data_IF_805621908727
#
_entry.id   IF_805621908727
#
_cell.length_a   1.000
_cell.length_b   1.000
_cell.length_c   1.000
_cell.angle_alpha   90.00
_cell.angle_beta   90.00
_cell.angle_gamma   90.00
#
_symmetry.space_group_name_H-M   'P 1'
#
loop_
_entity.id
_entity.type
_entity.pdbx_description
1 polymer ?
#
# COMPACT_ATOMS: atom_id res chain seq x y z
N UNK A 1 30.92 46.83 8.92
CA UNK A 1 32.71 47.34 8.37
C UNK A 1 32.80 45.71 8.20
N UNK A 2 33.37 45.67 6.63
CA UNK A 2 33.74 44.45 6.41
C UNK A 2 35.49 44.15 7.04
N UNK A 3 35.52 43.50 6.91
CA UNK A 3 37.21 42.93 7.50
C UNK A 3 37.65 41.83 6.55
N UNK A 4 38.32 42.24 5.79
CA UNK A 4 38.91 41.84 4.44
C UNK A 4 41.04 40.72 4.74
N UNK A 5 40.90 40.18 4.15
CA UNK A 5 42.29 39.54 3.77
C UNK A 5 43.19 39.60 4.82
N UNK A 6 44.50 38.80 4.56
CA UNK A 6 45.59 38.23 4.08
C UNK A 6 46.13 36.89 4.60
N UNK A 7 46.44 35.96 3.84
CA UNK A 7 48.17 35.83 3.92
C UNK A 7 48.00 34.43 2.75
N UNK A 8 48.65 34.69 1.64
CA UNK A 8 49.69 33.73 0.51
C UNK A 8 50.91 32.88 1.27
N UNK A 9 50.70 31.90 0.66
CA UNK A 9 52.42 30.75 0.60
C UNK A 9 52.52 30.40 -0.98
N UNK A 10 53.76 31.02 -1.38
CA UNK A 10 54.47 30.02 -2.24
C UNK A 10 55.14 28.84 -3.18
N UNK A 11 54.82 28.95 -4.25
CA UNK A 11 55.66 28.14 -5.07
C UNK A 11 56.48 26.94 -5.10
N UNK A 12 56.60 26.10 -5.41
CA UNK A 12 56.90 25.59 -7.58
C UNK A 12 56.59 24.14 -7.86
N UNK A 13 56.61 24.45 -9.42
CA UNK A 13 57.32 23.28 -10.39
C UNK A 13 56.21 22.12 -10.74
N UNK A 14 55.64 22.13 -12.19
CA UNK A 14 55.20 21.22 -12.73
C UNK A 14 56.18 19.67 -13.83
N UNK A 15 55.85 18.57 -14.45
CA UNK A 15 54.97 18.02 -14.30
C UNK A 15 55.55 16.69 -14.76
N UNK A 16 55.11 15.51 -15.32
CA UNK A 16 54.64 14.82 -16.47
C UNK A 16 53.68 13.97 -16.46
N UNK A 17 52.91 13.52 -17.28
CA UNK A 17 51.98 13.03 -17.60
C UNK A 17 52.11 10.93 -17.86
N UNK A 18 51.30 10.34 -17.94
CA UNK A 18 51.29 8.72 -18.59
C UNK A 18 50.31 8.55 -17.70
N UNK A 19 49.07 7.31 -17.79
CA UNK A 19 48.39 7.06 -18.86
C UNK A 19 46.95 6.65 -18.73
N UNK A 20 45.94 6.73 -19.46
CA UNK A 20 45.20 5.98 -19.62
C UNK A 20 45.11 3.91 -19.02
N UNK A 21 43.93 4.08 -17.85
CA UNK A 21 43.15 2.83 -18.09
C UNK A 21 41.52 2.89 -18.09
N UNK A 22 40.01 3.02 -18.41
CA UNK A 22 38.98 2.00 -18.36
C UNK A 22 38.29 2.27 -17.37
N UNK A 23 37.53 3.75 -17.27
CA UNK A 23 36.18 4.55 -16.69
C UNK A 23 34.95 3.66 -17.47
N UNK A 24 34.96 2.34 -17.06
CA UNK A 24 33.30 2.02 -16.98
C UNK A 24 32.28 2.45 -16.53
N UNK A 25 31.41 2.55 -16.98
CA UNK A 25 29.54 3.07 -16.04
C UNK A 25 29.20 2.23 -15.37
N UNK A 26 29.07 2.00 -14.40
CA UNK A 26 28.89 1.24 -13.59
C UNK A 26 27.03 1.51 -13.62
N UNK A 27 26.45 0.75 -14.81
CA UNK A 27 25.41 0.64 -14.46
C UNK A 27 24.79 -0.29 -13.29
N UNK A 28 24.22 0.70 -12.60
CA UNK A 28 23.53 -0.29 -11.60
C UNK A 28 22.21 -0.13 -11.74
N UNK A 29 21.68 -1.15 -12.18
CA UNK A 29 20.18 -1.86 -12.34
C UNK A 29 19.85 -2.36 -11.11
N UNK A 30 19.44 -1.53 -10.42
CA UNK A 30 18.10 -2.22 -9.63
C UNK A 30 17.32 -2.68 -10.38
N UNK A 31 16.67 -4.65 -10.74
CA UNK A 31 15.84 -4.81 -11.20
C UNK A 31 14.25 -4.30 -10.43
N UNK A 32 14.05 -2.77 -10.57
CA UNK A 32 12.61 -2.78 -10.30
C UNK A 32 11.46 -4.09 -10.48
N UNK A 33 11.51 -4.68 -9.20
CA UNK A 33 10.49 -5.53 -9.15
C UNK A 33 9.32 -5.12 -8.58
N UNK A 34 8.62 -4.88 -9.50
CA UNK A 34 7.35 -4.71 -9.38
C UNK A 34 6.71 -5.82 -8.52
N UNK A 35 5.86 -5.41 -7.65
CA UNK A 35 5.47 -5.89 -6.25
C UNK A 35 4.99 -7.31 -7.15
N UNK A 36 5.09 -8.51 -6.76
CA UNK A 36 4.31 -10.05 -7.26
C UNK A 36 3.35 -9.98 -6.53
N UNK A 37 2.27 -10.45 -6.88
CA UNK A 37 1.01 -10.62 -6.56
C UNK A 37 0.99 -11.65 -5.25
N UNK A 38 0.01 -11.78 -4.27
CA UNK A 38 0.43 -13.03 -3.62
C UNK A 38 0.37 -13.99 -4.18
N UNK A 39 1.38 -15.14 -3.77
CA UNK A 39 1.79 -16.37 -4.20
C UNK A 39 0.88 -17.23 -3.53
N UNK A 40 -0.55 -17.59 -4.34
CA UNK A 40 -1.71 -18.22 -4.20
C UNK A 40 -1.50 -19.96 -3.69
N UNK A 41 -2.19 -20.12 -2.36
CA UNK A 41 -1.82 -21.30 -1.84
C UNK A 41 -1.69 -22.62 -2.86
N UNK A 42 -1.23 -23.68 -2.83
CA UNK A 42 -0.86 -24.43 -4.12
C UNK A 42 -2.51 -25.43 -3.93
N UNK A 43 -3.36 -25.32 -4.83
CA UNK A 43 -4.80 -26.17 -4.83
C UNK A 43 -5.68 -24.98 -4.93
N UNK A 44 -5.81 -23.67 -4.57
CA UNK A 44 -6.77 -22.50 -4.79
C UNK A 44 -6.93 -22.49 -6.16
N UNK A 45 -8.03 -22.17 -6.19
CA UNK A 45 -8.53 -21.76 -8.21
C UNK A 45 -7.58 -20.60 -8.52
N UNK A 46 -7.29 -20.61 -9.25
CA UNK A 46 -7.02 -19.58 -10.00
C UNK A 46 -7.82 -18.16 -10.13
N UNK A 47 -7.17 -16.95 -9.25
CA UNK A 47 -7.62 -15.77 -9.40
C UNK A 47 -8.42 -14.92 -11.22
N UNK A 48 -9.99 -14.88 -10.37
CA UNK A 48 -10.43 -14.24 -12.24
C UNK A 48 -11.03 -13.38 -11.79
N UNK A 49 -10.46 -12.49 -10.48
CA UNK A 49 -10.83 -11.03 -10.70
C UNK A 49 -9.90 -10.00 -11.39
N UNK A 50 -10.24 -8.50 -11.04
CA UNK A 50 -9.31 -7.65 -11.79
C UNK A 50 -8.36 -8.03 -11.56
N UNK A 51 -6.87 -7.02 -12.31
CA UNK A 51 -5.75 -6.91 -11.76
C UNK A 51 -5.73 -5.62 -10.68
N UNK A 52 -4.89 -6.33 -9.82
CA UNK A 52 -4.37 -5.67 -8.31
C UNK A 52 -3.14 -5.09 -8.10
N UNK A 53 -3.06 -4.33 -6.72
CA UNK A 53 -1.64 -4.11 -6.44
C UNK A 53 -1.99 -4.20 -5.19
N UNK A 54 -0.92 -4.73 -4.31
CA UNK A 54 -0.78 -4.59 -2.66
C UNK A 54 0.18 -3.69 -2.79
N UNK A 55 -0.62 -2.50 -2.02
CA UNK A 55 0.83 -1.25 -2.20
C UNK A 55 1.69 -1.46 -0.96
N UNK A 56 1.13 -1.49 0.25
CA UNK A 56 1.06 -1.61 1.47
C UNK A 56 0.58 -2.48 2.40
N UNK A 57 1.66 -3.09 3.36
CA UNK A 57 1.45 -3.74 4.12
C UNK A 57 1.65 -3.10 5.83
N UNK A 58 0.71 -2.83 6.17
CA UNK A 58 0.95 -2.87 7.59
C UNK A 58 0.87 -3.67 8.30
N UNK A 59 1.61 -4.52 9.24
CA UNK A 59 1.69 -5.45 10.48
C UNK A 59 1.17 -5.14 11.85
N UNK A 60 0.74 -5.75 12.52
CA UNK A 60 0.08 -5.59 13.81
C UNK A 60 -0.58 -4.45 14.03
N UNK A 61 -1.85 -4.27 12.91
CA UNK A 61 -2.77 -2.91 13.48
C UNK A 61 -3.50 -3.57 14.64
N UNK A 62 -4.02 -2.33 15.19
CA UNK A 62 -4.62 -2.34 16.23
C UNK A 62 -4.38 -3.74 17.77
N UNK A 63 -5.60 -3.32 18.17
CA UNK A 63 -5.47 -4.82 19.53
C UNK A 63 -5.42 -5.99 19.24
N UNK A 64 -5.84 -6.36 17.92
CA UNK A 64 -6.20 -7.94 17.16
C UNK A 64 -4.89 -7.85 16.70
N UNK A 65 -3.95 -7.12 16.39
CA UNK A 65 -2.72 -7.45 15.73
C UNK A 65 -2.61 -8.18 14.47
N UNK A 66 -3.62 -7.61 13.73
CA UNK A 66 -3.55 -7.90 12.69
C UNK A 66 -2.71 -7.32 11.19
N UNK A 67 -2.98 -7.70 9.97
CA UNK A 67 -2.27 -7.30 9.06
C UNK A 67 -3.43 -6.43 8.60
N UNK A 68 -2.91 -5.37 8.33
CA UNK A 68 -3.84 -4.87 7.02
C UNK A 68 -2.98 -4.71 6.24
N UNK A 69 -3.50 -4.56 4.51
CA UNK A 69 -3.37 -4.45 3.14
C UNK A 69 -4.32 -3.67 2.26
N UNK A 70 -3.15 -2.79 1.99
CA UNK A 70 -3.94 -1.65 1.00
C UNK A 70 -2.98 -2.26 -0.04
N UNK A 71 -4.40 -1.85 -1.24
CA UNK A 71 -5.18 -2.84 -2.44
C UNK A 71 -5.52 -1.51 -3.46
N UNK A 72 -4.58 -1.39 -4.55
CA UNK A 72 -4.99 -0.49 -5.81
C UNK A 72 -5.84 -1.54 -6.83
N UNK A 73 -6.90 -1.24 -7.29
CA UNK A 73 -7.51 -1.42 -8.46
C UNK A 73 -7.70 -0.28 -9.28
N UNK A 74 -7.12 -0.27 -10.38
CA UNK A 74 -7.03 0.29 -11.73
C UNK A 74 -8.07 0.76 -12.21
N UNK A 75 -8.69 1.70 -12.73
CA UNK A 75 -10.05 1.91 -13.77
C UNK A 75 -11.39 0.85 -13.23
N UNK A 76 -11.12 0.39 -11.73
CA UNK A 76 -12.86 0.27 -11.55
C UNK A 76 -14.07 1.32 -11.59
N UNK A 77 -15.17 0.24 -11.95
CA UNK A 77 -16.01 0.72 -12.26
C UNK A 77 -16.99 0.55 -11.04
N UNK A 78 -16.98 1.75 -10.31
CA UNK A 78 -18.05 1.64 -8.92
C UNK A 78 -19.32 2.25 -9.39
N UNK A 79 -19.98 2.29 -10.67
CA UNK A 79 -21.14 2.97 -10.59
C UNK A 79 -22.42 1.75 -11.07
N UNK A 80 -21.77 0.45 -10.58
CA UNK A 80 -22.95 -0.57 -10.74
C UNK A 80 -22.51 -1.86 -9.38
N UNK A 81 -23.44 -2.33 -8.83
CA UNK A 81 -22.82 -3.48 -7.92
C UNK A 81 -22.03 -4.63 -8.11
N UNK A 82 -21.35 -4.53 -9.55
CA UNK A 82 -20.31 -5.35 -10.19
C UNK A 82 -19.36 -5.40 -9.12
N UNK A 83 -18.55 -3.90 -9.17
CA UNK A 83 -17.10 -3.72 -8.60
C UNK A 83 -17.13 -4.67 -7.15
N UNK A 84 -18.71 -4.64 -6.75
CA UNK A 84 -18.67 -5.31 -5.45
C UNK A 84 -17.93 -6.88 -5.56
N UNK A 85 -18.36 -7.74 -6.42
CA UNK A 85 -17.83 -9.31 -7.01
C UNK A 85 -16.62 -9.10 -7.09
N UNK A 86 -16.02 -7.92 -7.81
CA UNK A 86 -14.75 -7.63 -8.20
C UNK A 86 -13.57 -7.57 -6.42
N UNK A 87 -14.26 -6.75 -5.75
CA UNK A 87 -13.60 -6.24 -4.40
C UNK A 87 -13.62 -7.98 -3.63
N UNK A 88 -14.72 -8.40 -3.44
CA UNK A 88 -14.87 -9.58 -2.87
C UNK A 88 -13.97 -10.65 -3.32
N UNK A 89 -13.27 -10.90 -4.24
CA UNK A 89 -12.38 -11.88 -5.27
C UNK A 89 -10.92 -11.09 -4.74
N UNK A 90 -11.09 -9.69 -4.71
CA UNK A 90 -9.39 -9.07 -4.35
C UNK A 90 -9.02 -9.23 -3.02
N UNK A 91 -10.34 -9.07 -1.83
CA UNK A 91 -10.09 -9.44 -0.74
C UNK A 91 -9.87 -11.69 -0.02
N UNK A 92 -10.70 -11.99 -1.41
CA UNK A 92 -10.48 -13.17 -0.92
C UNK A 92 -9.14 -13.99 -1.07
N UNK A 93 -8.73 -13.53 -2.54
CA UNK A 93 -7.04 -13.75 -3.31
C UNK A 93 -6.38 -13.14 -1.87
N UNK A 94 -6.38 -11.82 -1.06
CA UNK A 94 -5.38 -11.92 -0.04
C UNK A 94 -5.29 -12.86 1.07
N UNK A 95 -6.65 -13.21 1.31
CA UNK A 95 -6.89 -13.81 2.74
C UNK A 95 -6.46 -14.98 2.06
N UNK A 96 -6.76 -15.75 1.05
CA UNK A 96 -6.30 -16.70 0.71
C UNK A 96 -3.94 -16.69 0.60
N UNK A 97 -3.99 -15.87 0.36
CA UNK A 97 -2.53 -15.48 0.42
C UNK A 97 -1.81 -15.87 1.76
N UNK A 98 -2.69 -14.93 3.05
CA UNK A 98 -2.52 -15.25 4.75
C UNK A 98 -2.93 -16.48 4.77
N UNK A 99 -3.85 -16.89 4.04
CA UNK A 99 -4.25 -18.25 4.90
C UNK A 99 -5.56 -18.39 5.70
N UNK A 100 -5.54 -16.28 6.34
CA UNK A 100 -6.41 -15.78 7.25
C UNK A 100 -7.63 -15.35 6.32
N UNK A 101 -8.59 -15.43 7.51
CA UNK A 101 -9.49 -14.40 6.85
C UNK A 101 -9.44 -12.81 8.01
N UNK A 102 -9.10 -13.31 9.10
CA UNK A 102 -8.66 -12.26 9.87
C UNK A 102 -7.24 -11.82 9.66
N UNK A 103 -7.59 -10.72 8.38
CA UNK A 103 -6.91 -9.68 7.87
C UNK A 103 -8.02 -8.43 7.64
N UNK A 104 -7.21 -7.39 7.60
CA UNK A 104 -7.35 -6.23 7.37
C UNK A 104 -7.30 -5.68 5.72
N UNK A 105 -8.41 -5.78 4.70
CA UNK A 105 -7.87 -5.09 3.61
C UNK A 105 -8.42 -3.73 3.02
N UNK A 106 -8.00 -2.48 2.42
CA UNK A 106 -8.36 -1.60 2.27
C UNK A 106 -8.46 -1.43 0.54
N UNK A 107 -9.34 -0.91 -0.16
CA UNK A 107 -9.29 -0.86 -1.66
C UNK A 107 -9.45 0.13 -2.09
N UNK A 108 -8.60 0.87 -2.79
CA UNK A 108 -8.52 2.34 -3.59
C UNK A 108 -8.39 2.41 -4.59
N UNK A 109 -8.59 3.36 -5.29
CA UNK A 109 -8.32 3.29 -6.81
C UNK A 109 -7.11 4.37 -7.06
N UNK A 110 -6.54 5.18 -6.20
CA UNK A 110 -5.35 5.63 -6.38
C UNK A 110 -4.21 5.83 -4.88
N UNK A 111 -3.12 5.06 -5.40
CA UNK A 111 -2.44 4.75 -4.38
C UNK A 111 -2.11 5.60 -3.80
N UNK A 112 -2.06 7.25 -3.75
CA UNK A 112 -1.61 8.27 -3.00
C UNK A 112 -2.94 8.62 -1.55
N UNK A 113 -3.92 7.51 -1.85
CA UNK A 113 -4.99 7.52 -0.62
C UNK A 113 -4.06 6.12 0.29
N UNK A 114 -3.66 5.09 -0.07
CA UNK A 114 -3.12 4.23 0.48
C UNK A 114 -2.01 5.02 1.18
N UNK A 115 -0.40 5.73 0.40
CA UNK A 115 0.39 5.98 1.02
C UNK A 115 0.19 7.00 2.01
N UNK A 116 -1.05 7.92 1.94
CA UNK A 116 -1.27 8.93 2.72
C UNK A 116 -2.03 8.37 4.24
N UNK A 117 -3.10 7.34 3.93
CA UNK A 117 -3.58 6.59 5.34
C UNK A 117 -2.82 5.83 5.43
N UNK A 118 -1.87 4.86 5.17
CA UNK A 118 -1.02 3.69 5.82
C UNK A 118 -0.44 4.55 7.25
N UNK A 119 -0.55 4.04 7.90
CA UNK A 119 0.19 3.83 9.45
C UNK A 119 1.71 4.25 9.16
N UNK A 120 2.33 3.27 8.39
CA UNK A 120 3.90 3.06 7.82
C UNK A 120 4.49 4.63 6.78
N UNK A 121 3.31 4.89 6.10
CA UNK A 121 4.20 6.22 4.93
C UNK A 121 3.17 7.13 5.17
N UNK A 122 2.62 7.34 6.22
CA UNK A 122 2.25 8.75 6.19
C UNK A 122 3.12 9.56 6.92
N UNK A 123 3.79 9.41 7.11
CA UNK A 123 5.33 10.10 7.56
C UNK A 123 6.16 10.84 6.23
N UNK A 124 6.60 9.78 5.45
CA UNK A 124 7.22 9.60 4.51
C UNK A 124 6.48 10.68 3.67
N UNK A 125 4.85 10.68 3.33
CA UNK A 125 4.09 11.28 2.27
C UNK A 125 4.02 12.39 2.68
N UNK A 126 4.12 13.09 3.53
CA UNK A 126 4.10 13.94 4.23
C UNK A 126 5.78 14.60 4.11
N UNK A 127 6.39 14.35 3.92
CA UNK A 127 7.72 14.81 3.80
C UNK A 127 7.79 14.74 2.00
N UNK A 128 7.28 13.97 1.47
CA UNK A 128 7.58 14.24 0.09
C UNK A 128 6.36 15.39 -0.85
N UNK A 129 5.40 15.65 -0.03
CA UNK A 129 4.20 16.12 -0.80
C UNK A 129 3.72 17.55 0.14
N UNK A 130 4.33 17.19 1.11
CA UNK A 130 3.67 18.52 2.23
C UNK A 130 2.40 18.35 3.19
N UNK A 131 2.21 18.68 4.87
CA UNK A 131 1.34 18.79 5.11
C UNK A 131 0.10 19.47 4.40
N UNK A 132 0.49 20.71 3.60
CA UNK A 132 -0.79 21.23 3.13
C UNK A 132 -1.34 20.07 1.95
N UNK A 133 -1.09 19.13 1.10
CA UNK A 133 -1.13 18.45 0.13
C UNK A 133 -2.11 17.12 1.07
N UNK A 134 -1.44 16.40 2.12
CA UNK A 134 -1.94 15.93 2.57
C UNK A 134 -3.64 16.31 2.89
N UNK A 135 -3.71 16.97 4.12
CA UNK A 135 -4.81 17.98 4.71
C UNK A 135 -6.10 18.72 3.58
N UNK A 136 -5.28 18.90 2.43
CA UNK A 136 -6.28 19.88 1.56
C UNK A 136 -6.71 18.77 0.33
N UNK A 137 -5.88 17.96 -0.33
CA UNK A 137 -5.84 16.99 -1.64
C UNK A 137 -6.18 16.13 -1.64
N UNK A 138 -5.87 15.36 -0.55
CA UNK A 138 -5.93 13.74 0.16
C UNK A 138 -7.52 13.54 0.38
N UNK A 139 -7.97 14.33 1.40
CA UNK A 139 -10.16 14.11 1.08
C UNK A 139 -10.57 13.91 0.08
N UNK A 140 -10.11 15.23 -0.67
CA UNK A 140 -10.48 15.42 -1.85
C UNK A 140 -10.64 13.72 -3.24
N UNK A 141 -9.63 13.26 -3.49
CA UNK A 141 -8.89 11.71 -3.61
C UNK A 141 -9.84 10.84 -2.77
N UNK A 142 -9.95 11.14 -1.40
CA UNK A 142 -10.70 9.64 -0.75
C UNK A 142 -12.38 9.74 -1.10
N UNK A 143 -12.65 10.49 -1.30
CA UNK A 143 -14.14 10.82 -1.57
C UNK A 143 -14.63 10.13 -2.84
N UNK A 144 -13.78 10.16 -3.67
CA UNK A 144 -13.74 9.41 -5.25
C UNK A 144 -12.94 8.16 -5.50
N UNK A 145 -12.11 8.21 -4.93
CA UNK A 145 -11.25 6.75 -4.88
C UNK A 145 -10.91 5.90 -3.61
N UNK A 146 -12.19 6.07 -2.31
CA UNK A 146 -11.97 4.78 -1.30
C UNK A 146 -13.33 4.03 -1.72
N UNK A 147 -12.99 2.68 -2.19
CA UNK A 147 -13.99 1.27 -2.59
C UNK A 147 -14.29 0.88 -1.44
N UNK A 148 -13.61 0.22 -0.79
CA UNK A 148 -14.27 -0.95 0.33
C UNK A 148 -12.83 -1.30 2.05
N UNK A 149 -13.41 -1.26 2.61
CA UNK A 149 -12.71 -1.68 3.26
C UNK A 149 -13.17 -2.76 4.46
N UNK A 150 -12.78 -3.75 4.10
CA UNK A 150 -12.83 -5.77 4.93
C UNK A 150 -12.26 -5.51 6.04
N UNK A 151 -12.88 -5.70 6.96
CA UNK A 151 -12.27 -6.06 8.45
C UNK A 151 -12.26 -7.63 9.06
N UNK A 152 -11.79 -8.85 9.05
CA UNK A 152 -11.68 -9.74 9.59
C UNK A 152 -11.42 -10.18 10.67
N UNK A 153 -11.81 -10.92 11.82
CA UNK A 153 -11.78 -11.61 13.08
C UNK A 153 -11.84 -10.36 13.90
N UNK A 154 -12.60 -9.29 13.77
CA UNK A 154 -12.60 -8.29 15.10
C UNK A 154 -13.73 -7.75 15.28
N UNK A 155 -13.79 -7.79 16.96
CA UNK A 155 -15.25 -7.21 16.84
C UNK A 155 -15.33 -5.81 16.88
N UNK A 156 -16.45 -5.25 16.48
CA UNK A 156 -16.18 -3.85 16.33
C UNK A 156 -16.62 -2.98 17.64
N UNK A 157 -17.20 -3.41 18.23
CA UNK A 157 -17.52 -2.54 20.12
C UNK A 157 -16.62 -3.27 20.81
N UNK A 158 -15.89 -4.17 21.08
CA UNK A 158 -14.54 -4.51 21.97
C UNK A 158 -12.89 -4.36 21.42
N UNK A 159 -13.03 -4.19 19.97
CA UNK A 159 -11.96 -4.03 19.55
C UNK A 159 -11.05 -5.53 20.12
N UNK A 160 -11.38 -6.57 20.02
CA UNK A 160 -10.80 -7.73 20.78
C UNK A 160 -11.09 -8.86 19.10
N UNK A 161 -10.12 -9.78 19.39
CA UNK A 161 -10.17 -10.64 18.69
C UNK A 161 -11.47 -11.38 18.26
N UNK A 162 -12.30 -12.44 17.17
CA UNK A 162 -13.18 -13.30 17.68
C UNK A 162 -13.45 -13.47 16.15
N UNK A 163 -13.92 -15.13 16.17
CA UNK A 163 -14.31 -15.64 14.74
C UNK A 163 -15.96 -15.73 14.66
N UNK A 164 -16.86 -15.14 15.16
CA UNK A 164 -18.32 -14.53 15.06
C UNK A 164 -17.98 -14.32 13.91
N UNK A 165 -19.40 -14.19 13.19
CA UNK A 165 -19.40 -14.03 11.49
C UNK A 165 -19.18 -12.22 11.77
N UNK A 166 -20.10 -11.79 12.60
CA UNK A 166 -20.08 -10.16 13.37
C UNK A 166 -18.85 -9.59 13.33
N UNK A 167 -18.01 -10.13 13.51
CA UNK A 167 -16.54 -9.71 13.56
C UNK A 167 -15.46 -9.68 11.79
N UNK A 168 -16.73 -10.26 10.92
CA UNK A 168 -16.19 -10.22 9.37
C UNK A 168 -17.57 -8.89 8.64
N UNK A 169 -16.37 -8.07 7.80
CA UNK A 169 -17.63 -6.99 7.46
C UNK A 169 -16.58 -6.68 6.28
N UNK A 170 -17.94 -5.72 5.52
CA UNK A 170 -17.23 -4.99 4.29
C UNK A 170 -17.75 -3.45 4.68
N UNK A 171 -16.87 -2.55 5.21
CA UNK A 171 -17.54 -0.82 4.82
C UNK A 171 -17.44 -0.85 3.14
N UNK A 172 -18.46 -0.48 2.36
CA UNK A 172 -18.45 0.13 0.89
C UNK A 172 -18.53 1.29 1.28
N UNK A 173 -17.68 2.20 0.51
CA UNK A 173 -17.78 3.84 0.83
C UNK A 173 -17.51 4.54 -0.60
N UNK A 174 -18.23 4.18 -1.98
CA UNK A 174 -18.20 4.34 -3.39
C UNK A 174 -18.17 5.73 -2.96
N UNK A 175 -17.98 6.92 -3.45
CA UNK A 175 -18.64 8.26 -3.72
C UNK A 175 -19.06 9.03 -2.40
N UNK A 176 -18.16 8.46 -1.08
CA UNK A 176 -18.62 8.77 0.05
C UNK A 176 -20.28 8.24 0.80
N UNK A 177 -21.02 7.24 0.08
CA UNK A 177 -22.37 6.86 0.36
C UNK A 177 -21.50 5.42 1.43
N UNK A 178 -22.04 5.71 2.62
CA UNK A 178 -21.38 4.14 3.85
C UNK A 178 -22.90 3.01 3.06
N UNK A 179 -21.86 1.72 3.11
CA UNK A 179 -23.08 0.90 3.39
C UNK A 179 -22.32 -0.32 3.86
N UNK A 180 -22.45 -1.41 4.76
CA UNK A 180 -21.90 -2.24 5.60
C UNK A 180 -22.43 -3.49 5.24
N UNK A 181 -21.56 -4.39 4.81
CA UNK A 181 -21.81 -5.97 4.49
C UNK A 181 -21.26 -6.88 5.47
N UNK A 182 -22.18 -7.49 6.34
CA UNK A 182 -21.17 -8.91 6.96
C UNK A 182 -21.13 -10.06 5.84
N UNK A 183 -19.82 -10.44 5.51
CA UNK A 183 -19.48 -11.40 5.06
C UNK A 183 -17.78 -11.70 5.23
N UNK A 184 -17.95 -13.22 5.02
CA UNK A 184 -16.40 -13.45 5.11
C UNK A 184 -15.76 -14.42 4.02
N UNK A 185 -14.26 -14.08 3.68
CA UNK A 185 -14.22 -15.01 2.11
C UNK A 185 -14.33 -16.39 2.97
N UNK A 186 -14.57 -17.52 1.90
CA UNK A 186 -14.40 -18.66 2.26
C UNK A 186 -12.97 -18.96 1.71
N UNK A 187 -12.66 -19.43 2.63
CA UNK A 187 -10.82 -20.11 2.89
C UNK A 187 -10.75 -21.45 2.22
N UNK A 188 -9.78 -22.17 1.26
CA UNK A 188 -9.74 -23.65 0.66
C UNK A 188 -8.98 -23.92 2.06
N UNK A 189 -9.65 -25.28 2.13
CA UNK A 189 -9.22 -26.16 3.41
C UNK A 189 -7.61 -26.37 3.88
N UNK A 190 -7.00 -25.99 4.92
CA UNK A 190 -5.73 -26.12 5.09
C UNK A 190 -5.15 -27.77 4.47
N UNK A 191 -4.39 -28.33 3.96
CA UNK A 191 -4.51 -28.84 3.54
C UNK A 191 -2.91 -30.01 4.65
#
# INVERSE_FOLDING_TARGET
MLSVLVVTGCSDSEPPVVTDDVGGPRETGEPSRSPEAPVAPAGAPPYAGPPYEVVITDENIGPAGLSQYWVTIENLDVSSTAYRDAVKEVVSDVAAGEQSADVIVTVVTDRKIAEAESPSTVLDFIEEYGDDYLVNAIPTLEVEGWVASYSGGLNPDQADPTDALDGYEILWWPYGDLEVEAWKPDLPAST
#
